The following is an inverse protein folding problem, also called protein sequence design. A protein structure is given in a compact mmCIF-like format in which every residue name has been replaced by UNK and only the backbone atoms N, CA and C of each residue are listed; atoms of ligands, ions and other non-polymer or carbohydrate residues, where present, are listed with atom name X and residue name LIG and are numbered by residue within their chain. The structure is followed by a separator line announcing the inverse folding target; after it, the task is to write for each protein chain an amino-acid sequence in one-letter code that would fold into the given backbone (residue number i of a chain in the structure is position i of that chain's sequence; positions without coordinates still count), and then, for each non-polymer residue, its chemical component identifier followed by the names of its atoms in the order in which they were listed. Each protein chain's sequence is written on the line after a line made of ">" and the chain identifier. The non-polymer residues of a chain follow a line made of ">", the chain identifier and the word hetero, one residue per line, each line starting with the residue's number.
data_IF_087932008430
#
_entry.id   IF_087932008430
#
_cell.length_a   1.000
_cell.length_b   1.000
_cell.length_c   1.000
_cell.angle_alpha   90.00
_cell.angle_beta   90.00
_cell.angle_gamma   90.00
#
_symmetry.space_group_name_H-M   'P 1'
#
loop_
_entity.id
_entity.type
_entity.pdbx_description
1 polymer ?
#
# COMPACT_ATOMS: atom_id res chain seq x y z
N UNK A 1 23.12 10.71 -6.60
CA UNK A 1 23.21 11.32 -5.73
C UNK A 1 22.42 10.64 -4.11
N UNK A 2 23.51 10.06 -3.59
CA UNK A 2 22.85 9.39 -2.27
C UNK A 2 21.42 9.26 -1.21
N UNK A 3 20.80 8.27 -1.42
CA UNK A 3 19.23 8.28 -1.19
C UNK A 3 19.94 8.55 0.49
N UNK A 4 20.75 8.56 1.13
CA UNK A 4 20.94 7.44 2.57
C UNK A 4 20.68 8.53 3.77
N UNK A 5 19.87 9.84 3.34
CA UNK A 5 19.76 11.00 4.18
C UNK A 5 18.28 11.45 4.05
N UNK A 6 17.70 11.00 3.49
CA UNK A 6 15.85 11.14 3.41
C UNK A 6 15.28 10.72 4.65
N UNK A 7 14.60 11.82 5.30
CA UNK A 7 13.44 11.12 6.45
C UNK A 7 12.41 10.48 6.29
N UNK A 8 11.98 9.66 6.72
CA UNK A 8 10.59 9.03 6.42
C UNK A 8 9.64 9.89 5.33
N UNK A 9 9.29 11.01 6.28
CA UNK A 9 8.36 11.86 5.26
C UNK A 9 9.16 12.61 3.90
N UNK A 10 10.17 12.96 4.00
CA UNK A 10 10.57 13.29 2.17
C UNK A 10 10.19 12.36 1.37
N UNK A 11 10.68 10.42 1.62
CA UNK A 11 10.77 9.18 0.91
C UNK A 11 8.76 9.15 0.67
N UNK A 12 7.84 9.81 1.10
CA UNK A 12 6.20 9.62 1.36
C UNK A 12 5.81 10.94 0.81
N UNK A 13 6.55 12.09 0.18
CA UNK A 13 5.80 13.35 -0.36
C UNK A 13 5.60 12.96 -1.87
N UNK A 14 4.68 13.47 -1.92
CA UNK A 14 3.35 13.37 -3.69
C UNK A 14 4.57 13.87 -4.58
N UNK A 15 5.56 14.89 -4.49
CA UNK A 15 6.60 15.38 -5.32
C UNK A 15 7.63 14.41 -5.26
N UNK A 16 8.62 13.84 -4.33
CA UNK A 16 8.97 12.65 -4.49
C UNK A 16 8.71 11.04 -4.85
N UNK A 17 7.64 11.05 -5.19
CA UNK A 17 6.56 9.67 -5.61
C UNK A 17 6.86 9.85 -7.36
N UNK A 18 6.22 11.30 -7.70
CA UNK A 18 6.47 11.34 -9.09
C UNK A 18 7.83 11.22 -9.83
N UNK A 19 8.83 12.42 -9.13
CA UNK A 19 10.23 12.28 -9.90
C UNK A 19 10.56 10.89 -9.42
N UNK A 20 10.09 9.44 -8.74
CA UNK A 20 10.76 8.32 -9.00
C UNK A 20 9.82 7.61 -9.20
N UNK A 21 8.95 7.59 -10.36
CA UNK A 21 8.59 6.58 -11.05
C UNK A 21 9.07 5.62 -11.89
N UNK A 22 9.17 4.57 -11.54
CA UNK A 22 9.81 3.50 -12.16
C UNK A 22 8.69 2.34 -12.90
N UNK A 23 8.88 2.45 -14.38
CA UNK A 23 7.38 1.12 -14.54
C UNK A 23 8.01 -0.30 -14.93
N UNK A 24 7.39 -1.30 -14.30
CA UNK A 24 7.82 -2.34 -14.42
C UNK A 24 7.33 -3.45 -12.79
N UNK A 25 6.94 -4.52 -13.18
CA UNK A 25 6.47 -5.14 -11.67
C UNK A 25 7.57 -6.47 -11.40
N UNK A 26 8.51 -6.45 -12.05
CA UNK A 26 9.79 -7.24 -11.67
C UNK A 26 10.43 -6.95 -10.24
N UNK A 27 11.00 -5.69 -9.54
CA UNK A 27 11.34 -5.74 -8.25
C UNK A 27 10.07 -6.00 -7.38
N UNK A 28 8.87 -5.68 -7.52
CA UNK A 28 8.20 -5.61 -6.64
C UNK A 28 7.75 -7.29 -6.52
N UNK A 29 7.57 -8.00 -7.58
CA UNK A 29 7.36 -9.41 -7.27
C UNK A 29 8.11 -9.94 -6.55
N UNK A 30 9.50 -9.72 -6.98
CA UNK A 30 11.11 -10.77 -6.29
C UNK A 30 10.89 -9.96 -4.65
N UNK A 31 10.48 -8.97 -4.16
CA UNK A 31 9.93 -8.28 -2.95
C UNK A 31 9.50 -9.00 -2.39
N UNK A 32 7.96 -9.39 -3.11
CA UNK A 32 6.62 -9.83 -2.31
C UNK A 32 6.84 -11.65 -2.16
N UNK A 33 7.66 -12.37 -3.40
CA UNK A 33 8.25 -13.81 -2.98
C UNK A 33 9.30 -13.62 -2.26
N UNK A 34 10.30 -12.66 -2.03
CA UNK A 34 10.84 -12.61 -0.40
C UNK A 34 10.12 -12.93 0.74
N UNK A 35 9.13 -12.23 0.60
CA UNK A 35 7.99 -11.60 1.74
C UNK A 35 7.38 -13.04 2.21
N UNK A 36 7.40 -13.83 1.82
CA UNK A 36 6.27 -15.09 1.36
C UNK A 36 5.15 -14.88 0.91
N UNK A 37 5.08 -14.07 -0.27
CA UNK A 37 4.13 -13.78 -0.88
C UNK A 37 2.30 -13.17 -0.12
N UNK A 38 2.58 -12.40 0.86
CA UNK A 38 1.68 -11.93 1.61
C UNK A 38 0.22 -11.56 1.26
N UNK A 39 -0.84 -11.97 1.50
CA UNK A 39 -2.43 -12.24 0.93
C UNK A 39 -2.40 -12.84 -0.59
N UNK A 40 -1.52 -13.43 -0.78
CA UNK A 40 -1.74 -14.39 -1.89
C UNK A 40 -3.14 -15.31 -2.15
N UNK A 41 -3.65 -15.84 -0.89
CA UNK A 41 -4.56 -16.30 -1.18
C UNK A 41 -5.55 -15.57 -0.97
N UNK A 42 -5.64 -14.26 -0.47
CA UNK A 42 -7.05 -13.48 -0.31
C UNK A 42 -7.29 -13.00 -1.45
N UNK A 43 -9.00 -13.18 -1.81
CA UNK A 43 -9.67 -12.59 -2.70
C UNK A 43 -9.70 -10.76 -2.90
N UNK A 44 -8.96 -10.57 -4.20
CA UNK A 44 -9.01 -9.09 -4.51
C UNK A 44 -10.15 -8.62 -5.37
N UNK A 45 -10.47 -7.01 -5.02
CA UNK A 45 -11.36 -6.31 -5.59
C UNK A 45 -10.62 -5.32 -6.17
N UNK A 46 -10.40 -5.45 -7.34
CA UNK A 46 -9.49 -4.51 -7.77
C UNK A 46 -10.58 -3.39 -8.96
N UNK A 47 -9.80 -2.05 -8.50
CA UNK A 47 -10.87 -0.67 -8.90
C UNK A 47 -9.37 -0.12 -9.87
N UNK A 48 -10.03 -0.09 -11.48
CA UNK A 48 -9.27 0.47 -12.49
C UNK A 48 -10.02 1.59 -12.79
N UNK A 49 -9.55 2.72 -13.49
CA UNK A 49 -10.30 3.04 -13.90
C UNK A 49 -9.91 5.04 -13.79
N UNK A 50 -10.53 5.91 -15.08
CA UNK A 50 -9.83 7.52 -14.54
C UNK A 50 -10.37 8.27 -13.16
N UNK A 51 -11.54 8.14 -13.29
CA UNK A 51 -12.14 8.55 -12.22
C UNK A 51 -13.34 7.85 -11.19
N UNK A 52 -13.53 8.28 -10.33
CA UNK A 52 -14.68 8.09 -9.32
C UNK A 52 -13.97 6.22 -9.10
N UNK A 53 -12.58 6.46 -8.96
CA UNK A 53 -11.88 4.96 -8.40
C UNK A 53 -12.36 5.16 -6.63
N UNK A 54 -11.95 5.95 -5.96
CA UNK A 54 -12.10 6.17 -4.66
C UNK A 54 -13.71 6.13 -3.92
N UNK A 55 -14.55 6.64 -4.97
CA UNK A 55 -15.57 6.64 -4.38
C UNK A 55 -16.43 5.87 -4.54
N UNK A 56 -16.04 4.15 -5.62
CA UNK A 56 -16.19 2.84 -5.49
C UNK A 56 -15.70 2.59 -4.06
N UNK A 57 -14.29 2.61 -4.00
CA UNK A 57 -13.32 1.57 -2.91
C UNK A 57 -14.52 2.21 -1.08
N UNK A 58 -14.95 3.52 -1.05
CA UNK A 58 -15.48 4.16 0.05
C UNK A 58 -17.48 3.31 -0.02
N UNK A 59 -17.99 3.18 -1.35
CA UNK A 59 -19.30 2.06 -1.48
C UNK A 59 -18.82 0.75 -0.84
N UNK A 60 -17.57 0.38 -1.55
CA UNK A 60 -17.09 -1.13 -1.08
C UNK A 60 -17.22 -1.46 0.40
N UNK A 61 -16.05 -0.33 0.92
CA UNK A 61 -15.93 -0.37 2.39
C UNK A 61 -17.19 -0.52 3.54
N UNK A 62 -17.93 0.54 3.04
CA UNK A 62 -19.45 0.59 3.91
C UNK A 62 -19.90 -0.90 3.41
N UNK A 63 -20.20 -0.96 2.25
CA UNK A 63 -20.91 -2.81 1.90
C UNK A 63 -20.69 -3.70 3.07
N UNK A 64 -18.96 -3.65 3.07
CA UNK A 64 -18.47 -5.04 3.90
C UNK A 64 -17.99 -4.71 5.18
N UNK A 65 -18.18 -3.27 6.01
CA UNK A 65 -18.29 -3.02 7.17
C UNK A 65 -20.15 -3.34 7.42
N UNK A 66 -20.74 -3.11 6.95
CA UNK A 66 -22.35 -3.70 7.51
C UNK A 66 -21.96 -5.01 7.46
N UNK A 67 -21.60 -5.38 6.23
CA UNK A 67 -21.33 -7.40 6.24
C UNK A 67 -20.44 -7.93 7.27
N UNK A 68 -19.94 -7.15 8.62
CA UNK A 68 -18.90 -7.79 9.35
C UNK A 68 -17.82 -8.26 8.83
N UNK A 69 -17.39 -7.81 7.74
CA UNK A 69 -15.82 -8.64 6.67
C UNK A 69 -14.75 -8.31 7.59
N UNK A 70 -14.07 -8.97 7.68
CA UNK A 70 -12.48 -8.03 7.58
C UNK A 70 -11.63 -7.85 6.39
N UNK A 71 -11.38 -6.76 6.46
CA UNK A 71 -10.99 -6.51 4.62
C UNK A 71 -10.01 -5.19 5.01
N UNK A 72 -9.06 -5.44 4.03
CA UNK A 72 -7.65 -4.52 3.78
C UNK A 72 -8.27 -3.56 2.23
N UNK A 73 -8.06 -2.05 2.39
CA UNK A 73 -8.30 -1.49 1.42
C UNK A 73 -6.73 -0.38 1.55
N UNK A 74 -6.41 -0.40 0.23
CA UNK A 74 -4.95 0.40 -0.31
C UNK A 74 -5.76 1.25 -1.61
N UNK A 75 -5.34 2.60 -1.30
CA UNK A 75 -6.00 3.56 -2.30
C UNK A 75 -5.19 4.62 -2.54
N UNK A 76 -4.67 5.20 -3.90
CA UNK A 76 -3.86 6.70 -4.18
C UNK A 76 -4.80 7.30 -4.82
N UNK A 77 -4.26 9.21 -4.67
CA UNK A 77 -2.94 9.03 -3.78
C UNK A 77 -3.50 9.12 -2.48
N UNK A 78 -3.52 9.68 -1.25
CA UNK A 78 -4.06 10.52 -0.05
C UNK A 78 -4.07 11.90 0.02
N UNK A 79 -5.01 12.23 0.51
CA UNK A 79 -5.65 13.43 0.83
C UNK A 79 -4.42 14.60 1.74
N UNK A 80 -4.27 13.81 3.06
CA UNK A 80 -3.67 14.90 4.08
C UNK A 80 -2.97 14.32 4.58
N UNK A 81 -3.04 12.63 4.92
CA UNK A 81 -1.93 11.85 5.41
C UNK A 81 -1.88 10.45 5.01
N UNK A 82 -0.38 9.93 4.69
CA UNK A 82 -0.07 8.64 3.60
C UNK A 82 -1.00 7.49 4.58
N UNK A 83 -1.08 7.51 5.54
CA UNK A 83 -1.79 6.82 6.64
C UNK A 83 -3.17 6.44 5.96
N UNK A 84 -3.73 7.08 5.31
CA UNK A 84 -5.08 6.90 4.29
C UNK A 84 -5.10 5.76 3.28
N UNK A 85 -3.67 5.76 2.93
CA UNK A 85 -4.08 4.78 1.54
C UNK A 85 -3.93 3.41 1.74
N UNK A 86 -3.52 2.94 3.70
CA UNK A 86 -3.82 1.39 4.14
C UNK A 86 -4.90 1.38 5.17
N UNK A 87 -5.88 0.73 5.01
CA UNK A 87 -6.84 1.07 6.00
C UNK A 87 -7.65 -0.79 6.47
N UNK A 88 -8.04 -1.18 7.14
CA UNK A 88 -8.46 -2.27 7.39
C UNK A 88 -10.25 -1.33 8.50
N UNK A 89 -10.66 -2.50 7.98
CA UNK A 89 -11.89 -2.03 8.61
C UNK A 89 -12.52 -0.81 8.76
N UNK A 90 -12.44 0.18 7.84
CA UNK A 90 -12.35 1.41 7.60
C UNK A 90 -11.70 2.32 8.62
N UNK A 91 -10.29 1.62 9.07
CA UNK A 91 -9.58 2.31 9.85
C UNK A 91 -8.10 2.40 9.50
N UNK A 92 -7.52 3.58 9.35
CA UNK A 92 -6.26 3.89 9.16
C UNK A 92 -5.36 3.45 9.69
N UNK A 93 -4.10 2.78 9.54
CA UNK A 93 -3.22 2.55 9.87
C UNK A 93 -2.73 3.52 11.20
N UNK A 94 -2.34 3.22 11.68
CA UNK A 94 -1.36 4.47 12.52
C UNK A 94 -0.19 4.29 12.58
N UNK A 95 0.52 5.36 12.36
CA UNK A 95 2.11 6.11 12.19
C UNK A 95 2.97 5.02 12.50
N UNK A 96 2.99 4.46 13.96
CA UNK A 96 4.14 3.96 14.07
C UNK A 96 4.00 2.29 13.42
N UNK A 97 3.09 2.25 13.88
CA UNK A 97 2.87 0.76 12.44
C UNK A 97 3.47 0.47 11.02
N UNK A 98 2.66 1.85 10.50
CA UNK A 98 3.72 2.13 9.29
C UNK A 98 4.69 2.18 9.51
N UNK A 99 5.07 3.34 10.15
CA UNK A 99 7.22 3.53 9.95
C UNK A 99 7.91 2.32 10.38
N UNK A 100 7.63 1.49 11.35
CA UNK A 100 7.98 -0.04 11.81
C UNK A 100 8.26 -0.74 10.36
N UNK A 101 6.96 -0.97 9.45
CA UNK A 101 6.97 -1.83 8.88
C UNK A 101 7.92 -1.09 7.45
N UNK A 102 7.72 0.38 7.29
CA UNK A 102 8.28 0.78 6.32
C UNK A 102 10.01 0.45 6.07
N UNK A 103 9.99 0.97 7.49
CA UNK A 103 11.74 0.70 7.91
C UNK A 103 12.20 -0.59 7.72
N UNK A 104 11.54 -1.85 7.88
CA UNK A 104 11.76 -3.11 7.78
C UNK A 104 12.27 -3.53 6.24
N UNK A 105 10.94 -2.61 5.38
CA UNK A 105 11.09 -3.09 4.06
C UNK A 105 12.39 -2.49 3.48
N UNK A 106 12.31 -1.02 3.92
CA UNK A 106 13.42 0.03 3.28
C UNK A 106 14.85 -1.30 3.90
N UNK A 107 15.01 -1.34 4.90
CA UNK A 107 16.76 -2.11 5.34
C UNK A 107 16.42 -3.46 4.37
N UNK A 108 15.67 -4.12 4.36
CA UNK A 108 15.98 -5.71 4.61
C UNK A 108 15.84 -5.92 2.13
N UNK A 109 15.16 -4.37 1.86
CA UNK A 109 14.75 -5.33 0.13
C UNK A 109 15.71 -3.98 -0.38
N UNK A 110 16.80 -3.12 0.16
CA UNK A 110 16.90 -1.78 -0.14
C UNK A 110 17.87 -1.96 -1.89
N UNK A 111 18.48 -3.18 -1.93
CA UNK A 111 19.09 -4.00 -2.97
C UNK A 111 18.39 -3.48 -4.69
N UNK A 112 16.83 -3.89 -3.94
CA UNK A 112 15.68 -4.16 -5.27
C UNK A 112 15.16 -2.70 -5.87
N UNK A 113 16.13 -1.25 -4.85
CA UNK A 113 15.55 0.06 -5.49
C UNK A 113 13.89 0.27 -5.50
N UNK A 114 13.00 -0.15 -4.66
CA UNK A 114 11.63 0.02 -4.82
C UNK A 114 11.07 1.49 -5.15
N UNK A 115 10.66 1.74 -5.71
CA UNK A 115 10.05 2.90 -5.90
C UNK A 115 8.92 3.73 -4.71
N UNK A 116 8.91 4.71 -4.36
CA UNK A 116 8.03 4.82 -2.76
C UNK A 116 6.78 3.78 -2.98
N UNK A 117 5.96 4.20 -4.14
CA UNK A 117 4.65 3.49 -4.25
C UNK A 117 4.63 1.67 -3.98
N UNK A 118 5.84 1.38 -4.55
CA UNK A 118 6.21 -0.31 -4.40
C UNK A 118 6.46 -0.40 -2.96
N UNK A 119 6.79 0.26 -1.87
CA UNK A 119 7.15 0.31 -0.83
C UNK A 119 6.13 0.01 0.06
N UNK A 120 5.23 0.71 -0.27
CA UNK A 120 3.60 1.26 0.42
C UNK A 120 3.05 0.61 -0.19
N UNK A 121 3.12 -0.13 -1.50
CA UNK A 121 2.25 -1.32 -1.55
C UNK A 121 2.40 -2.91 -1.16
N UNK A 122 3.89 -2.76 -0.83
CA UNK A 122 4.65 -4.27 0.38
C UNK A 122 4.11 -4.11 1.45
N UNK A 123 3.98 -2.41 2.13
CA UNK A 123 3.13 -2.26 3.80
C UNK A 123 2.33 -2.73 3.95
N UNK A 124 1.33 -2.17 2.67
CA UNK A 124 0.10 -2.66 2.88
C UNK A 124 -0.48 -3.73 2.82
N UNK A 125 0.51 -4.90 1.76
CA UNK A 125 0.00 -6.42 1.88
C UNK A 125 0.56 -7.11 3.29
N UNK A 126 1.89 -6.27 4.05
CA UNK A 126 2.81 -7.24 5.04
C UNK A 126 1.69 -6.94 6.38
N UNK A 127 0.82 -5.39 6.26
CA UNK A 127 -0.36 -5.24 7.55
C UNK A 127 -1.38 -6.16 7.31
N UNK A 128 -2.28 -5.87 5.95
CA UNK A 128 -3.06 -6.60 5.65
C UNK A 128 -3.06 -8.69 5.81
N UNK A 129 -1.99 -9.23 5.97
CA UNK A 129 -1.66 -10.30 6.25
C UNK A 129 -1.48 -10.21 7.99
N UNK A 130 -0.85 -9.63 8.14
CA UNK A 130 -0.90 -9.70 9.70
C UNK A 130 -1.99 -9.17 10.55
N UNK A 131 -2.82 -8.50 9.94
CA UNK A 131 -4.42 -8.03 10.45
C UNK A 131 -5.40 -8.92 10.15
N UNK A 132 -4.60 -10.46 9.00
CA UNK A 132 -5.37 -11.70 8.88
C UNK A 132 -7.22 -11.25 8.22
N UNK A 133 -6.99 -10.46 6.99
CA UNK A 133 -8.11 -9.65 5.97
C UNK A 133 -8.32 -11.07 5.91
N UNK A 134 -9.68 -11.36 5.09
CA UNK A 134 -10.32 -11.64 4.36
C UNK A 134 -10.85 -11.59 3.29
N UNK A 135 -10.41 -10.18 2.93
CA UNK A 135 -10.71 -9.59 1.64
C UNK A 135 -9.90 -8.11 1.20
N UNK A 136 -9.53 -8.38 0.10
CA UNK A 136 -8.70 -6.91 -0.42
C UNK A 136 -9.91 -6.17 -0.91
N UNK A 137 -9.42 -4.58 -1.12
CA UNK A 137 -9.80 -3.41 -2.38
C UNK A 137 -8.83 -2.73 -2.33
N UNK A 138 -8.37 -3.11 -3.95
CA UNK A 138 -6.68 -2.32 -4.25
C UNK A 138 -7.35 -1.40 -5.61
N UNK A 139 -6.92 -0.04 -4.85
CA UNK A 139 -7.24 0.87 -6.11
C UNK A 139 -5.87 0.78 -6.58
N UNK A 140 -6.02 0.79 -8.14
CA UNK A 140 -4.71 1.03 -9.13
C UNK A 140 -4.48 2.27 -9.26
N UNK A 141 -3.34 2.64 -8.87
CA UNK A 141 -2.79 4.00 -8.91
C UNK A 141 -2.61 4.75 -10.45
N UNK A 142 -2.10 3.75 -11.30
CA UNK A 142 -2.29 4.49 -12.78
C UNK A 142 -3.44 2.92 -13.58
N UNK A 143 -3.64 3.72 -14.31
CA UNK A 143 -4.96 2.84 -14.74
C UNK A 143 -4.51 3.01 -16.52
#
# INVERSE_FOLDING_TARGET
>A
MNNANLTFFELISPHYERDNIKLGLSRLKKVLQEQGNPCNKIPAIQIIGTNGKGSIAAYLENILFEAKKNFGVTTSPHLFDICERIRVNKKNINKTDFEKIFVLIEKKFATYQLTPFEKIICCALNFFDHKQVELLILEAGLG
#
